data_IF_647248863239
#
_entry.id   IF_647248863239
#
_cell.length_a   1.000
_cell.length_b   1.000
_cell.length_c   1.000
_cell.angle_alpha   90.00
_cell.angle_beta   90.00
_cell.angle_gamma   90.00
#
_symmetry.space_group_name_H-M   'P 1'
#
loop_
_entity.id
_entity.type
_entity.pdbx_description
1 polymer ?
#
# COMPACT_ATOMS: atom_id res chain seq x y z
N UNK A 1 -7.98 7.59 -2.41
CA UNK A 1 -8.68 7.04 -2.62
C UNK A 1 -8.27 5.37 -3.05
N UNK A 2 -8.75 4.08 -2.20
CA UNK A 2 -8.25 3.34 -2.76
C UNK A 2 -9.61 2.37 -3.22
N UNK A 3 -8.96 1.83 -4.33
CA UNK A 3 -10.02 1.45 -5.61
C UNK A 3 -10.02 -0.52 -5.90
N UNK A 4 -8.99 -0.54 -5.06
CA UNK A 4 -8.57 -2.30 -5.18
C UNK A 4 -7.57 -2.73 -4.38
N UNK A 5 -8.01 -3.64 -3.01
CA UNK A 5 -7.22 -3.96 -2.43
C UNK A 5 -7.45 -5.38 -2.15
N UNK A 6 -6.33 -6.21 -1.35
CA UNK A 6 -6.35 -7.49 -1.13
C UNK A 6 -6.11 -7.21 0.47
N UNK A 7 -7.07 -8.75 1.19
CA UNK A 7 -6.22 -8.78 2.65
C UNK A 7 -5.64 -9.63 2.55
N UNK A 8 -4.92 -10.47 3.36
CA UNK A 8 -3.98 -11.24 3.42
C UNK A 8 -3.45 -11.63 5.12
N UNK A 9 -3.57 -12.80 4.97
CA UNK A 9 -3.68 -12.92 7.09
C UNK A 9 -2.05 -13.17 7.11
N UNK A 10 -1.01 -12.26 6.26
CA UNK A 10 0.08 -12.67 6.50
C UNK A 10 0.79 -11.79 8.29
N UNK A 11 1.00 -12.48 8.60
CA UNK A 11 1.90 -11.89 10.62
C UNK A 11 2.66 -10.97 10.20
N UNK A 12 2.62 -9.93 10.83
CA UNK A 12 3.67 -8.44 10.85
C UNK A 12 4.39 -8.38 12.17
N UNK A 13 5.11 -7.58 12.40
CA UNK A 13 6.03 -7.20 14.01
C UNK A 13 5.69 -5.99 13.42
N UNK A 14 4.61 -4.84 12.63
CA UNK A 14 4.90 -3.49 12.01
C UNK A 14 3.80 -2.77 12.90
N UNK A 15 4.12 -1.41 13.15
CA UNK A 15 2.86 -0.77 13.43
C UNK A 15 1.65 -0.98 11.93
N UNK A 16 0.33 -0.83 12.75
CA UNK A 16 -0.75 -0.68 11.68
C UNK A 16 -0.42 1.10 10.72
N UNK A 17 -0.68 0.42 9.49
CA UNK A 17 -0.36 1.77 8.69
C UNK A 17 1.21 2.00 8.17
N UNK A 18 1.86 0.76 8.47
CA UNK A 18 3.58 0.84 8.00
C UNK A 18 3.27 -0.26 6.79
N UNK A 19 4.33 0.55 5.91
CA UNK A 19 4.71 -0.18 4.64
C UNK A 19 5.57 -1.04 4.79
N UNK A 20 5.44 -2.32 4.48
CA UNK A 20 6.14 -3.71 4.36
C UNK A 20 6.69 -3.60 3.49
N UNK A 21 6.33 -3.60 1.80
CA UNK A 21 7.14 -3.98 0.74
C UNK A 21 6.22 -2.78 -0.42
N UNK A 22 6.63 -2.24 -0.97
CA UNK A 22 6.04 -1.60 -2.52
C UNK A 22 7.18 -2.51 -3.61
N UNK A 23 5.99 -3.35 -4.10
CA UNK A 23 6.54 -3.88 -5.90
C UNK A 23 5.66 -3.77 -6.70
N UNK A 24 5.73 -4.13 -8.24
CA UNK A 24 5.33 -3.76 -9.35
C UNK A 24 3.81 -4.80 -9.50
N UNK A 25 4.02 -5.55 -8.32
CA UNK A 25 2.82 -6.34 -7.63
C UNK A 25 1.28 -5.75 -6.92
N UNK A 26 2.27 -4.65 -6.25
CA UNK A 26 1.18 -3.99 -5.11
C UNK A 26 1.95 -3.55 -4.24
N UNK A 27 1.46 -2.12 -3.10
CA UNK A 27 2.14 -1.74 -2.09
C UNK A 27 0.95 -2.55 -0.58
N UNK A 28 2.03 -3.46 -0.24
CA UNK A 28 2.20 -4.38 1.02
C UNK A 28 2.46 -3.43 2.49
N UNK A 29 1.07 -3.19 3.11
CA UNK A 29 0.62 -2.31 4.68
C UNK A 29 0.09 -3.33 5.38
N UNK A 30 1.13 -2.99 6.56
CA UNK A 30 1.00 -3.76 7.90
C UNK A 30 -0.75 -3.36 8.24
N UNK A 31 -1.44 -4.25 8.65
CA UNK A 31 -2.98 -3.61 9.99
C UNK A 31 -2.68 -4.09 10.94
N UNK A 32 -3.70 -3.70 11.66
CA UNK A 32 -3.90 -4.14 13.20
C UNK A 32 -3.86 -5.87 13.19
N UNK A 33 -4.19 -6.55 12.23
CA UNK A 33 -4.39 -8.03 12.04
C UNK A 33 -3.72 -8.12 10.62
N UNK A 34 -3.05 -8.78 10.07
CA UNK A 34 -2.48 -9.44 8.89
C UNK A 34 -1.91 -8.23 8.01
N UNK A 35 -2.55 -8.06 6.50
CA UNK A 35 -1.53 -7.33 5.84
C UNK A 35 -2.50 -6.90 4.67
N UNK A 36 -2.27 -5.52 4.08
CA UNK A 36 -3.09 -5.31 2.99
C UNK A 36 -2.45 -4.81 1.99
N UNK A 37 -2.78 -5.57 0.66
CA UNK A 37 -2.27 -5.00 -0.70
C UNK A 37 -2.70 -4.57 -0.96
N UNK A 38 -2.34 -3.41 -1.38
CA UNK A 38 -3.05 -2.38 -2.52
C UNK A 38 -2.82 -2.38 -3.91
N UNK A 39 -3.32 -2.52 -4.82
CA UNK A 39 -3.40 -2.71 -6.35
C UNK A 39 -3.60 -1.48 -7.12
N UNK A 40 -4.77 -0.84 -6.52
CA UNK A 40 -4.89 0.54 -7.59
C UNK A 40 -5.49 1.38 -6.41
N UNK A 41 -5.25 2.54 -6.69
CA UNK A 41 -5.29 4.00 -6.38
C UNK A 41 -5.63 5.24 -6.92
N UNK A 42 -6.09 6.07 -6.12
CA UNK A 42 -6.35 7.47 -6.98
C UNK A 42 -5.99 8.19 -6.08
N UNK A 43 -4.99 9.24 -6.63
CA UNK A 43 -4.31 10.62 -6.63
C UNK A 43 -5.68 11.92 -6.59
N UNK A 44 -5.62 12.64 -5.84
CA UNK A 44 -6.72 13.61 -5.73
C UNK A 44 -6.49 14.40 -7.21
N UNK A 45 -7.90 14.62 -7.97
CA UNK A 45 -8.07 15.28 -9.56
C UNK A 45 -7.07 13.98 -10.66
N UNK A 46 -7.31 12.99 -10.32
CA UNK A 46 -6.67 11.77 -11.73
C UNK A 46 -7.21 10.79 -11.22
N UNK A 47 -7.52 10.17 -12.41
CA UNK A 47 -8.21 8.95 -12.54
C UNK A 47 -7.61 7.82 -11.78
N UNK A 48 -8.04 6.76 -11.09
CA UNK A 48 -7.42 5.34 -10.83
C UNK A 48 -6.30 5.09 -11.30
N UNK A 49 -5.21 4.59 -10.91
CA UNK A 49 -3.84 4.01 -11.49
C UNK A 49 -3.58 2.59 -10.72
N UNK A 50 -3.35 1.75 -11.65
CA UNK A 50 -2.18 1.05 -10.43
C UNK A 50 -1.06 1.17 -9.50
N UNK A 51 -1.08 0.83 -8.41
CA UNK A 51 -0.03 0.83 -7.50
C UNK A 51 1.65 1.00 -7.96
N UNK A 52 1.54 0.15 -8.61
CA UNK A 52 2.57 -0.27 -9.91
C UNK A 52 3.38 1.04 -9.99
N UNK A 53 2.27 1.86 -10.96
CA UNK A 53 2.67 3.19 -11.64
C UNK A 53 2.64 4.49 -10.47
N UNK A 54 1.87 4.29 -9.31
CA UNK A 54 1.94 5.21 -8.34
C UNK A 54 3.63 5.26 -7.50
N UNK A 55 3.81 4.14 -7.19
CA UNK A 55 5.62 3.92 -6.55
C UNK A 55 6.65 3.91 -7.63
N UNK A 56 6.46 4.11 -8.96
CA UNK A 56 7.44 4.63 -9.90
C UNK A 56 7.61 5.81 -10.02
N UNK A 57 6.29 6.73 -9.49
CA UNK A 57 6.47 7.98 -9.69
C UNK A 57 6.65 8.54 -8.07
N UNK A 58 6.33 7.74 -7.30
CA UNK A 58 6.46 8.49 -5.88
C UNK A 58 7.51 7.29 -4.76
N UNK A 59 8.80 7.34 -4.34
CA UNK A 59 9.06 6.46 -3.58
C UNK A 59 8.35 6.38 -1.98
N UNK A 60 8.26 4.85 -1.93
CA UNK A 60 7.45 4.90 -0.91
C UNK A 60 8.23 3.38 0.25
N UNK A 61 9.23 3.90 0.86
CA UNK A 61 10.58 3.48 1.85
C UNK A 61 9.33 2.60 2.63
N UNK A 62 10.03 1.15 2.52
CA UNK A 62 9.58 0.15 3.67
C UNK A 62 9.98 1.20 5.11
N UNK A 63 8.90 0.59 6.29
CA UNK A 63 9.05 1.52 7.51
C UNK A 63 8.19 3.01 7.40
N UNK A 64 7.89 3.51 6.21
CA UNK A 64 6.98 4.40 6.18
C UNK A 64 5.35 4.16 6.78
N UNK A 65 5.05 4.86 7.52
CA UNK A 65 4.06 5.08 7.37
C UNK A 65 2.66 5.84 6.72
N UNK A 66 1.86 5.24 6.14
CA UNK A 66 0.45 5.79 5.88
C UNK A 66 -0.32 6.27 6.79
N UNK A 67 -1.09 7.83 6.58
CA UNK A 67 -1.87 8.66 7.38
C UNK A 67 -1.19 9.15 8.71
N UNK A 68 0.02 9.63 8.78
CA UNK A 68 0.13 10.34 9.56
C UNK A 68 -0.69 11.67 9.71
#
# INVERSE_FOLDING_TARGET
RVWGAGASATGHDKEPGTILHGACAGLVVACGEGTLSLTRIQLPGRRPVPVADFLNAHDLPPGQRLGG
#
